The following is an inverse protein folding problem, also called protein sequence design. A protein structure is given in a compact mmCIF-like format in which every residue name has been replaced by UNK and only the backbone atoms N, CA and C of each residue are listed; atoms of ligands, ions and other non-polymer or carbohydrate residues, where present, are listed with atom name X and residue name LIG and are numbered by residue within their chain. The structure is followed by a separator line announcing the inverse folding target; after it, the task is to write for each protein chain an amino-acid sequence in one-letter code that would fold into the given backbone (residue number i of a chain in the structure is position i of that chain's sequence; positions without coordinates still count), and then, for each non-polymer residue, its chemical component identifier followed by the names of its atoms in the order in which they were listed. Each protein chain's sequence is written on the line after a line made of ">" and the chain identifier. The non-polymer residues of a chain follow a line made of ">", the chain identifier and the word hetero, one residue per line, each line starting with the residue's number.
data_IF_944924706534
#
_entry.id   IF_944924706534
#
_cell.length_a   1.000
_cell.length_b   1.000
_cell.length_c   1.000
_cell.angle_alpha   90.00
_cell.angle_beta   90.00
_cell.angle_gamma   90.00
#
_symmetry.space_group_name_H-M   'P 1'
#
loop_
_entity.id
_entity.type
_entity.pdbx_description
1 polymer ?
#
# COMPACT_ATOMS: atom_id res chain seq x y z
N UNK A 1 18.03 10.71 -15.12
CA UNK A 1 18.29 10.44 -13.69
C UNK A 1 19.60 9.55 -13.04
N UNK A 2 19.91 8.95 -13.39
CA UNK A 2 21.21 7.83 -13.26
C UNK A 2 22.99 9.10 -13.67
N UNK A 3 22.52 9.90 -14.87
CA UNK A 3 23.46 10.72 -14.84
C UNK A 3 23.54 11.74 -13.89
N UNK A 4 22.89 12.17 -12.47
CA UNK A 4 23.29 12.76 -11.06
C UNK A 4 23.63 11.60 -10.51
N UNK A 5 25.15 11.61 -10.04
CA UNK A 5 25.64 11.03 -8.46
C UNK A 5 25.03 10.89 -7.60
N UNK A 6 23.56 11.94 -7.36
CA UNK A 6 23.29 11.31 -6.03
C UNK A 6 21.96 10.32 -6.33
N UNK A 7 21.69 9.88 -7.50
CA UNK A 7 20.93 9.10 -7.80
C UNK A 7 21.41 7.91 -8.94
N UNK A 8 22.60 7.51 -8.49
CA UNK A 8 23.25 6.78 -9.58
C UNK A 8 22.72 5.17 -8.82
N UNK A 9 22.90 5.16 -7.94
CA UNK A 9 22.45 3.57 -7.20
C UNK A 9 21.15 3.75 -6.84
N UNK A 10 20.20 4.65 -7.06
CA UNK A 10 18.39 4.55 -7.15
C UNK A 10 18.10 3.40 -7.91
N UNK A 11 17.86 1.91 -7.22
CA UNK A 11 17.52 0.95 -7.15
C UNK A 11 15.53 0.85 -8.12
N UNK A 12 15.51 0.92 -9.54
CA UNK A 12 13.78 1.29 -9.80
C UNK A 12 13.55 -0.98 -9.74
N UNK A 13 12.40 -0.67 -8.99
CA UNK A 13 11.68 -1.58 -9.11
C UNK A 13 10.34 -1.88 -10.41
N UNK A 14 10.72 -2.62 -10.79
CA UNK A 14 9.55 -2.86 -12.14
C UNK A 14 8.60 -3.94 -12.33
N UNK A 15 7.53 -3.71 -12.76
CA UNK A 15 6.29 -4.30 -12.25
C UNK A 15 5.82 -4.01 -14.17
N UNK A 16 5.47 -5.17 -14.48
CA UNK A 16 5.07 -5.10 -16.14
C UNK A 16 3.06 -4.76 -16.37
N UNK A 17 3.20 -4.02 -17.66
CA UNK A 17 1.59 -3.63 -17.60
C UNK A 17 1.76 -3.68 -19.40
N UNK A 18 0.27 -4.10 -19.84
CA UNK A 18 -0.02 -3.84 -21.38
C UNK A 18 -0.16 -1.98 -21.66
N UNK A 19 0.66 -1.46 -20.95
CA UNK A 19 0.15 0.35 -21.27
C UNK A 19 -0.77 0.64 -20.60
N UNK A 20 -1.43 0.14 -19.87
CA UNK A 20 -2.74 1.01 -19.21
C UNK A 20 -2.11 1.09 -17.62
N UNK A 21 -1.25 1.34 -17.21
CA UNK A 21 -0.05 2.02 -15.77
C UNK A 21 -0.44 3.75 -16.12
N UNK A 22 0.19 4.27 -17.10
CA UNK A 22 -0.21 5.82 -17.00
C UNK A 22 -1.14 6.45 -18.46
N UNK A 23 -1.55 7.27 -17.67
CA UNK A 23 -2.26 8.03 -18.48
C UNK A 23 -1.29 8.47 -20.45
N UNK A 24 -2.11 8.78 -21.05
CA UNK A 24 -0.76 9.25 -22.54
C UNK A 24 -1.27 10.47 -22.61
N UNK A 25 -0.33 11.29 -23.48
CA UNK A 25 -0.16 12.41 -24.26
C UNK A 25 0.31 12.48 -25.38
N UNK A 26 -0.81 12.90 -26.57
CA UNK A 26 -0.44 12.92 -27.99
C UNK A 26 0.29 14.58 -28.22
N UNK A 27 2.30 13.85 -28.54
CA UNK A 27 2.90 15.10 -28.44
C UNK A 27 2.04 16.18 -29.80
N UNK A 28 2.03 17.27 -29.47
CA UNK A 28 1.22 18.17 -30.44
C UNK A 28 1.88 18.52 -31.60
N UNK A 29 3.16 18.38 -31.94
CA UNK A 29 4.23 18.41 -32.78
C UNK A 29 4.69 17.21 -33.52
N UNK A 30 5.40 16.25 -32.70
CA UNK A 30 5.23 14.72 -33.46
C UNK A 30 4.02 13.68 -34.09
N UNK A 31 3.18 14.05 -32.92
CA UNK A 31 1.99 13.51 -33.13
C UNK A 31 2.10 11.83 -32.49
N UNK A 32 3.45 11.70 -31.69
CA UNK A 32 3.43 10.26 -31.15
C UNK A 32 2.75 10.51 -29.77
N UNK A 33 2.20 9.30 -29.53
CA UNK A 33 1.44 9.08 -28.13
C UNK A 33 2.50 8.61 -27.45
N UNK A 34 2.44 9.14 -26.06
CA UNK A 34 3.44 9.04 -24.66
C UNK A 34 3.12 9.05 -23.28
N UNK A 35 3.44 8.31 -22.56
CA UNK A 35 3.13 8.24 -21.07
C UNK A 35 3.44 9.42 -20.54
N UNK A 36 2.20 10.26 -19.92
CA UNK A 36 2.53 11.56 -19.40
C UNK A 36 3.10 11.71 -17.83
N UNK A 37 4.02 12.57 -17.99
CA UNK A 37 5.09 12.82 -17.31
C UNK A 37 4.37 13.73 -16.40
N UNK A 38 4.52 13.64 -14.40
CA UNK A 38 4.26 14.44 -13.67
C UNK A 38 4.98 14.55 -12.46
N UNK A 39 5.46 15.76 -12.50
CA UNK A 39 6.61 16.27 -11.27
C UNK A 39 6.01 16.75 -10.56
N UNK A 40 5.61 16.54 -8.95
CA UNK A 40 5.48 16.89 -8.27
C UNK A 40 6.62 17.51 -6.95
N UNK A 41 6.97 18.63 -6.77
CA UNK A 41 7.83 19.44 -6.05
C UNK A 41 7.04 19.33 -4.35
N UNK A 42 7.67 18.81 -3.66
CA UNK A 42 7.03 18.98 -2.04
C UNK A 42 7.67 18.52 -1.11
N UNK A 43 7.52 19.20 -0.03
CA UNK A 43 8.32 18.94 1.66
C UNK A 43 8.63 17.87 1.98
N UNK A 44 7.94 16.51 1.49
CA UNK A 44 8.40 15.31 1.85
C UNK A 44 7.84 14.88 0.52
N UNK A 45 8.28 13.48 0.26
CA UNK A 45 8.39 12.39 -0.55
C UNK A 45 6.99 11.63 -0.41
N UNK A 46 6.91 11.34 0.96
CA UNK A 46 5.53 10.44 1.55
C UNK A 46 5.10 11.52 2.70
N UNK A 47 4.17 12.14 2.65
CA UNK A 47 3.56 13.43 3.14
C UNK A 47 3.17 12.69 4.34
N UNK A 48 3.66 13.00 5.86
CA UNK A 48 2.93 12.84 6.76
C UNK A 48 2.71 13.54 7.69
N UNK A 49 2.79 14.82 7.73
CA UNK A 49 2.09 15.88 8.59
C UNK A 49 2.17 15.74 10.14
N UNK A 50 3.16 14.97 10.53
CA UNK A 50 3.33 14.78 11.88
C UNK A 50 4.48 15.54 12.04
N UNK A 51 4.09 16.24 13.27
CA UNK A 51 5.22 17.02 14.32
C UNK A 51 6.67 16.51 14.17
N UNK A 52 7.70 17.24 13.86
CA UNK A 52 8.73 16.45 13.84
C UNK A 52 9.49 15.14 12.86
N UNK A 53 8.63 15.06 12.13
CA UNK A 53 8.53 13.74 11.33
C UNK A 53 10.18 13.71 10.56
N UNK A 54 11.10 15.27 10.44
CA UNK A 54 12.02 15.42 9.95
C UNK A 54 13.30 14.46 10.74
N UNK A 55 12.87 14.20 11.74
CA UNK A 55 13.33 13.41 13.14
C UNK A 55 13.47 12.03 12.64
N UNK A 56 12.25 11.66 11.98
CA UNK A 56 11.93 10.31 12.08
C UNK A 56 12.59 9.56 10.33
N UNK A 57 13.00 8.59 9.86
CA UNK A 57 13.64 7.45 8.63
C UNK A 57 15.09 7.52 8.69
N UNK A 58 15.25 6.86 7.42
CA UNK A 58 16.20 6.63 7.21
C UNK A 58 17.38 6.79 7.30
N UNK A 59 17.55 8.16 7.12
CA UNK A 59 18.84 9.45 7.34
C UNK A 59 19.07 9.48 8.91
N UNK A 60 18.24 9.61 9.46
CA UNK A 60 18.28 9.77 11.24
C UNK A 60 18.49 7.96 11.00
N UNK A 61 18.20 7.69 11.33
CA UNK A 61 18.71 5.66 11.92
C UNK A 61 17.18 5.43 12.36
N UNK A 62 16.45 6.06 12.44
CA UNK A 62 15.18 5.97 13.31
C UNK A 62 14.69 5.60 12.61
N UNK A 63 14.33 4.65 12.36
CA UNK A 63 13.71 2.80 11.44
C UNK A 63 14.19 1.78 11.62
N UNK A 64 12.93 0.85 11.25
CA UNK A 64 12.92 -0.50 11.57
C UNK A 64 13.86 -1.53 10.92
N UNK A 65 14.47 -2.43 11.79
CA UNK A 65 15.32 -3.05 11.14
C UNK A 65 14.74 -3.89 9.83
N UNK A 66 15.28 -3.75 8.65
CA UNK A 66 14.91 -4.76 7.69
C UNK A 66 14.86 -6.30 7.73
N UNK A 67 13.46 -6.94 7.21
CA UNK A 67 13.49 -7.86 6.73
C UNK A 67 12.96 -8.37 4.96
N UNK A 68 14.07 -9.21 4.99
CA UNK A 68 13.57 -9.58 3.20
C UNK A 68 12.47 -10.26 3.28
N UNK A 69 11.70 -10.13 2.11
CA UNK A 69 11.12 -11.34 1.72
C UNK A 69 10.98 -13.08 1.91
N UNK A 70 12.00 -13.38 1.25
CA UNK A 70 12.55 -14.49 2.17
C UNK A 70 12.66 -14.80 3.56
N UNK A 71 12.96 -14.00 4.33
CA UNK A 71 13.45 -13.83 5.82
C UNK A 71 11.80 -14.20 6.27
N UNK A 72 10.62 -13.20 5.91
CA UNK A 72 9.37 -13.09 5.98
C UNK A 72 8.30 -14.46 5.83
N UNK A 73 9.07 -14.82 4.78
CA UNK A 73 8.07 -16.11 4.61
C UNK A 73 8.75 -17.52 5.57
N UNK A 74 9.92 -17.10 5.69
CA UNK A 74 10.58 -18.50 6.74
C UNK A 74 9.85 -18.14 8.46
N UNK A 75 9.69 -17.02 8.31
CA UNK A 75 9.38 -16.67 9.67
C UNK A 75 7.43 -17.01 9.82
N UNK A 76 7.20 -16.80 8.84
CA UNK A 76 5.58 -17.68 8.65
C UNK A 76 5.57 -18.75 8.20
N UNK A 77 6.39 -19.57 8.18
CA UNK A 77 6.29 -20.90 7.67
C UNK A 77 7.25 -21.96 8.75
N UNK A 78 8.09 -21.59 9.04
CA UNK A 78 9.13 -22.28 9.65
C UNK A 78 9.59 -21.87 11.10
N UNK A 79 9.15 -20.98 11.51
CA UNK A 79 9.34 -20.05 12.70
C UNK A 79 8.78 -20.50 13.98
N UNK A 80 8.93 -20.51 15.23
CA UNK A 80 8.35 -20.04 16.13
C UNK A 80 8.30 -19.45 17.20
N UNK A 81 8.70 -18.52 16.36
CA UNK A 81 8.91 -17.18 16.36
C UNK A 81 7.25 -16.17 16.79
N UNK A 82 7.07 -15.90 18.16
CA UNK A 82 5.60 -14.88 17.72
C UNK A 82 5.77 -13.69 17.16
N UNK A 83 5.36 -13.24 16.24
CA UNK A 83 5.72 -12.10 15.63
C UNK A 83 3.87 -11.69 15.17
N UNK A 84 3.78 -10.00 14.48
CA UNK A 84 2.66 -9.73 14.05
C UNK A 84 2.97 -8.32 12.67
N UNK A 85 2.23 -8.94 11.71
CA UNK A 85 2.39 -8.08 10.48
C UNK A 85 1.41 -7.10 10.42
N UNK A 86 2.17 -5.77 10.77
CA UNK A 86 1.31 -4.41 11.00
C UNK A 86 0.90 -3.95 9.59
N UNK A 87 -0.26 -3.39 8.95
CA UNK A 87 -0.41 -3.12 7.58
C UNK A 87 -0.33 -1.50 7.80
N UNK A 88 0.47 -0.80 7.41
CA UNK A 88 1.08 0.80 7.26
C UNK A 88 -0.05 1.26 6.39
N UNK A 89 -1.12 0.20 5.16
CA UNK A 89 -1.69 1.19 4.11
C UNK A 89 -2.73 1.69 4.66
N UNK A 90 -3.71 2.11 3.76
CA UNK A 90 -4.72 3.11 4.18
C UNK A 90 -5.97 1.92 3.94
N UNK A 91 -6.97 2.23 4.49
CA UNK A 91 -8.31 1.12 4.60
C UNK A 91 -8.61 0.13 2.94
N UNK A 92 -8.60 0.82 2.49
CA UNK A 92 -9.26 0.50 1.15
C UNK A 92 -8.24 -0.34 0.37
N UNK A 93 -6.61 -0.39 0.80
CA UNK A 93 -5.71 -0.79 0.01
C UNK A 93 -5.85 -2.16 1.00
N UNK A 94 -6.12 -1.85 2.40
CA UNK A 94 -5.69 -3.36 2.98
C UNK A 94 -7.44 -4.45 2.71
N UNK A 95 -8.82 -3.90 2.37
CA UNK A 95 -9.69 -4.08 2.15
C UNK A 95 -9.68 -4.96 0.40
N UNK A 96 -8.76 -4.78 -0.33
CA UNK A 96 -8.75 -5.07 -1.72
C UNK A 96 -7.63 -6.58 -1.39
N UNK A 97 -6.75 -6.67 -0.99
CA UNK A 97 -6.06 -7.41 -0.20
C UNK A 97 -5.02 -7.23 0.94
N UNK A 98 -4.70 -8.00 1.37
CA UNK A 98 -3.63 -8.09 2.47
C UNK A 98 -2.90 -9.57 3.22
N UNK A 99 -1.99 -9.28 4.09
CA UNK A 99 -1.14 -10.46 4.54
C UNK A 99 -2.30 -11.55 5.60
N UNK A 100 -2.33 -12.91 5.07
CA UNK A 100 -3.28 -13.30 6.48
C UNK A 100 -3.15 -12.85 7.94
N UNK A 101 -3.86 -12.72 8.46
CA UNK A 101 -3.84 -12.74 10.00
C UNK A 101 -2.84 -10.99 10.52
N UNK A 102 -2.28 -10.43 9.13
CA UNK A 102 -2.04 -9.17 9.65
C UNK A 102 -3.41 -8.13 10.29
N UNK A 103 -1.98 -7.26 11.38
CA UNK A 103 -3.57 -6.03 11.78
C UNK A 103 -3.69 -4.77 11.07
N UNK A 104 -4.96 -4.24 10.81
CA UNK A 104 -4.99 -3.15 10.48
C UNK A 104 -5.07 -2.43 11.29
N UNK A 105 -5.23 -1.08 11.83
CA UNK A 105 -5.77 -0.02 12.76
C UNK A 105 -6.97 0.49 11.56
N UNK A 106 -8.01 0.11 12.96
CA UNK A 106 -9.66 0.96 12.87
C UNK A 106 -9.60 2.22 12.07
N UNK A 107 -10.04 2.16 10.64
CA UNK A 107 -10.10 3.79 10.27
C UNK A 107 -9.15 4.19 10.05
N UNK A 108 -8.07 3.91 9.62
CA UNK A 108 -6.80 4.14 9.06
C UNK A 108 -7.37 4.98 7.31
N UNK A 109 -7.74 5.90 7.27
CA UNK A 109 -7.70 5.94 6.04
C UNK A 109 -6.64 7.02 5.52
N UNK A 110 -5.75 7.55 6.31
CA UNK A 110 -4.48 8.07 5.30
C UNK A 110 -3.39 7.91 6.58
N UNK A 111 -2.32 7.87 5.88
CA UNK A 111 -0.89 7.69 6.99
C UNK A 111 -0.89 8.62 8.01
N UNK A 112 -1.18 10.03 7.96
CA UNK A 112 -0.99 11.00 8.97
C UNK A 112 -1.52 10.69 9.85
N UNK A 113 -3.05 9.59 9.68
CA UNK A 113 -3.49 9.46 11.28
C UNK A 113 -2.71 8.67 12.07
N UNK A 114 -1.61 8.06 11.50
CA UNK A 114 -0.90 7.19 12.53
C UNK A 114 -0.91 7.18 13.51
N UNK A 115 0.05 9.14 14.17
CA UNK A 115 0.00 8.98 15.77
C UNK A 115 -1.35 8.37 16.87
N UNK A 116 -2.60 9.16 15.71
CA UNK A 116 -3.59 9.08 16.56
C UNK A 116 -3.93 7.75 17.19
N UNK A 117 -3.70 6.68 16.09
CA UNK A 117 -3.74 5.26 16.14
C UNK A 117 -3.39 4.47 16.58
N UNK A 118 -2.30 5.00 17.02
CA UNK A 118 -0.87 4.14 17.94
C UNK A 118 -1.81 3.64 19.04
N UNK A 119 -2.22 3.90 20.13
CA UNK A 119 -3.52 3.21 21.24
C UNK A 119 -3.46 1.77 20.57
N UNK A 120 -4.03 2.05 19.68
CA UNK A 120 -4.76 0.75 19.25
C UNK A 120 -3.68 -0.73 19.35
N UNK A 121 -2.72 -0.45 18.98
CA UNK A 121 -1.29 -1.13 19.09
C UNK A 121 -0.83 -1.34 20.58
N UNK A 122 -1.16 -0.73 21.77
CA UNK A 122 -0.75 -0.49 23.09
C UNK A 122 -0.28 -1.80 23.37
N UNK A 123 -0.91 -3.19 22.89
CA UNK A 123 -0.40 -4.04 23.35
C UNK A 123 0.51 -4.79 22.36
N UNK A 124 0.67 -4.49 21.80
CA UNK A 124 1.93 -4.77 21.46
C UNK A 124 3.40 -4.28 21.34
N UNK A 125 3.14 -3.30 22.06
CA UNK A 125 4.87 -2.27 22.52
C UNK A 125 5.86 -3.63 22.71
N UNK A 126 5.79 -4.03 23.29
CA UNK A 126 6.72 -5.48 23.65
C UNK A 126 6.63 -6.96 23.20
N UNK A 127 6.12 -6.29 21.55
CA UNK A 127 6.06 -8.01 20.52
C UNK A 127 6.73 -7.71 20.08
N UNK A 128 7.31 -8.45 19.03
CA UNK A 128 7.78 -8.67 17.49
C UNK A 128 7.22 -7.91 16.49
N UNK A 129 6.77 -6.83 15.95
CA UNK A 129 5.97 -6.02 14.98
C UNK A 129 7.30 -6.07 13.55
N UNK A 130 6.13 -6.38 12.31
CA UNK A 130 6.95 -6.38 10.93
C UNK A 130 6.09 -5.26 10.42
N UNK A 131 6.19 -4.57 9.92
CA UNK A 131 5.26 -3.28 9.34
C UNK A 131 5.67 -3.40 7.90
N UNK A 132 4.15 -3.36 7.36
CA UNK A 132 4.44 -3.35 5.82
C UNK A 132 3.77 -2.41 5.05
N UNK A 133 3.82 -2.35 4.14
CA UNK A 133 3.23 -1.21 2.59
C UNK A 133 3.75 -1.68 1.71
N UNK A 134 3.04 -0.88 0.34
CA UNK A 134 2.98 -1.24 -1.08
C UNK A 134 4.51 -1.62 -1.46
N UNK A 135 5.42 -0.06 -1.69
CA UNK A 135 6.46 -0.13 -2.11
C UNK A 135 7.80 0.14 -0.63
N UNK A 136 7.31 -0.44 0.31
CA UNK A 136 8.34 0.24 1.23
C UNK A 136 8.42 1.16 2.18
N UNK A 137 8.15 2.24 0.82
CA UNK A 137 8.27 3.79 1.89
C UNK A 137 7.70 4.67 2.95
N UNK A 138 6.82 3.85 2.94
CA UNK A 138 6.03 4.63 4.18
C UNK A 138 6.55 3.54 5.88
N UNK A 139 6.69 2.49 5.54
CA UNK A 139 7.83 1.51 6.45
C UNK A 139 8.91 2.67 7.17
N UNK A 140 9.35 3.01 6.20
CA UNK A 140 10.89 3.69 6.44
C UNK A 140 10.36 4.99 7.59
N UNK A 141 9.23 5.37 7.43
CA UNK A 141 8.37 6.61 8.45
C UNK A 141 8.24 5.68 9.73
N UNK A 142 7.06 4.76 8.94
CA UNK A 142 5.56 4.19 10.24
C UNK A 142 6.72 3.13 11.28
N UNK A 143 7.73 2.63 10.93
CA UNK A 143 8.47 1.99 11.98
C UNK A 143 9.34 2.74 12.85
N UNK A 144 9.69 3.89 12.29
CA UNK A 144 10.64 5.12 12.94
C UNK A 144 9.47 5.94 14.18
N UNK A 145 8.41 5.62 13.59
CA UNK A 145 7.31 6.78 14.54
C UNK A 145 6.80 5.16 15.90
N UNK A 146 6.79 3.79 15.72
CA UNK A 146 6.72 2.82 16.51
C UNK A 146 8.02 2.82 17.32
N UNK A 147 8.93 2.95 16.95
CA UNK A 147 9.89 2.83 17.92
C UNK A 147 10.13 4.12 18.80
N UNK A 148 9.62 5.59 18.25
CA UNK A 148 9.38 6.54 19.19
C UNK A 148 8.54 6.83 20.37
N UNK A 149 7.52 5.56 19.94
CA UNK A 149 6.27 5.57 20.69
C UNK A 149 6.86 4.42 21.72
N UNK A 150 7.55 3.97 21.97
CA UNK A 150 8.09 2.62 22.73
C UNK A 150 8.42 1.14 22.29
N UNK A 151 7.66 1.18 21.10
CA UNK A 151 7.98 0.13 20.89
C UNK A 151 9.21 -0.81 19.94
N UNK A 152 9.50 -1.68 20.74
CA UNK A 152 11.25 -2.39 21.34
C UNK A 152 11.32 -3.40 19.80
N UNK A 153 10.68 -3.35 19.07
CA UNK A 153 10.90 -4.86 18.17
C UNK A 153 10.58 -4.49 16.90
N UNK A 154 10.39 -3.73 16.11
CA UNK A 154 9.92 -2.80 15.07
C UNK A 154 11.29 -3.55 14.03
N UNK A 155 10.62 -4.20 12.42
CA UNK A 155 11.10 -4.55 11.29
C UNK A 155 10.37 -4.17 10.41
N UNK A 156 10.85 -4.22 9.06
CA UNK A 156 10.10 -3.36 8.22
C UNK A 156 10.30 -4.71 6.97
N UNK A 157 9.16 -5.25 6.03
CA UNK A 157 9.12 -5.76 5.21
C UNK A 157 9.86 -4.64 3.84
N UNK A 158 11.01 -5.28 3.68
CA UNK A 158 12.37 -4.65 2.80
C UNK A 158 11.55 -4.65 1.50
N UNK A 159 11.99 -3.66 0.59
CA UNK A 159 11.18 -3.28 -1.02
C UNK A 159 9.41 -3.12 -0.79
N UNK A 160 8.59 -3.99 0.09
CA UNK A 160 7.48 -3.92 0.37
C UNK A 160 6.85 -4.99 -0.07
N UNK A 161 5.32 -5.15 -0.37
CA UNK A 161 4.02 -5.83 -0.49
C UNK A 161 4.78 -6.91 -1.64
N UNK A 162 4.65 -6.04 -2.66
CA UNK A 162 5.10 -6.09 -4.10
C UNK A 162 5.82 -7.09 -4.48
N UNK A 163 7.25 -6.92 -3.78
CA UNK A 163 8.49 -7.78 -3.79
C UNK A 163 7.88 -9.06 -3.35
N UNK A 164 7.24 -9.37 -2.16
CA UNK A 164 6.88 -10.45 -1.75
C UNK A 164 5.90 -11.06 -2.11
N UNK A 165 4.76 -10.83 -2.85
CA UNK A 165 4.11 -11.15 -4.08
C UNK A 165 4.84 -11.52 -5.15
N UNK A 166 5.63 -11.12 -5.33
CA UNK A 166 6.31 -11.32 -6.84
C UNK A 166 7.51 -12.66 -6.60
N UNK A 167 7.59 -12.98 -5.39
CA UNK A 167 8.70 -14.07 -4.89
C UNK A 167 7.55 -14.97 -4.36
N UNK A 168 6.56 -15.35 -4.07
CA UNK A 168 5.46 -15.97 -3.28
C UNK A 168 3.91 -15.81 -3.21
N UNK A 169 4.01 -15.56 -4.96
CA UNK A 169 2.36 -15.06 -5.52
C UNK A 169 1.54 -16.14 -4.81
N UNK A 170 0.65 -15.87 -4.11
CA UNK A 170 -0.36 -15.90 -3.98
C UNK A 170 -0.80 -16.87 -2.42
N UNK A 171 0.46 -16.97 -1.79
CA UNK A 171 0.78 -18.07 -0.69
C UNK A 171 0.57 -17.16 0.65
N UNK A 172 0.54 -15.95 1.36
CA UNK A 172 0.76 -15.34 2.50
C UNK A 172 -0.03 -14.18 2.53
N UNK A 173 -0.03 -13.79 0.96
CA UNK A 173 -0.96 -12.75 0.84
C UNK A 173 -1.98 -12.71 -0.46
N UNK A 174 -3.13 -12.22 0.42
CA UNK A 174 -4.29 -12.65 -0.08
C UNK A 174 -5.39 -11.65 -0.83
N UNK A 175 -5.90 -11.49 -2.34
CA UNK A 175 -6.42 -10.61 -2.84
C UNK A 175 -5.61 -9.54 -3.60
N UNK A 176 -5.74 -9.10 -4.20
CA UNK A 176 -4.68 -8.03 -5.24
C UNK A 176 -4.21 -6.86 -4.44
N UNK A 177 -3.24 -6.64 -4.44
CA UNK A 177 -2.57 -5.22 -4.15
C UNK A 177 -2.56 -3.93 -4.89
N UNK A 178 -3.27 -2.86 -4.08
CA UNK A 178 -3.58 -1.77 -4.44
C UNK A 178 -2.29 -1.41 -5.05
N UNK A 179 -2.34 -0.70 -5.78
CA UNK A 179 -1.24 0.62 -6.81
C UNK A 179 -1.79 2.23 -6.65
N UNK A 180 -0.55 2.69 -7.24
CA UNK A 180 -1.13 4.20 -7.40
C UNK A 180 -0.60 4.86 -8.55
N UNK A 181 -1.45 3.68 -9.58
CA UNK A 181 -1.65 4.28 -11.21
C UNK A 181 -2.81 3.49 -11.79
N UNK A 182 -2.98 3.84 -12.99
CA UNK A 182 -3.97 3.54 -13.33
C UNK A 182 -5.02 2.13 -13.31
N UNK A 183 -3.95 1.17 -13.11
CA UNK A 183 -4.09 -0.40 -12.87
C UNK A 183 -5.37 -0.62 -11.61
N UNK A 184 -5.13 0.52 -11.01
CA UNK A 184 -5.94 0.46 -9.35
C UNK A 184 -5.07 -0.59 -8.44
N UNK A 185 -5.30 -2.06 -9.15
CA UNK A 185 -4.70 -3.07 -8.35
C UNK A 185 -3.61 -3.47 -9.16
N UNK A 186 -2.68 -4.66 -8.76
CA UNK A 186 -2.01 -5.72 -9.25
C UNK A 186 -2.23 -7.05 -8.58
N UNK A 187 -1.78 -8.05 -9.35
CA UNK A 187 -1.52 -9.36 -8.87
C UNK A 187 -0.95 -10.11 -9.37
N UNK A 188 -0.37 -11.50 -8.94
CA UNK A 188 0.94 -12.08 -9.44
C UNK A 188 -0.20 -13.65 -9.61
N UNK A 189 -0.06 -14.36 -10.82
CA UNK A 189 -0.64 -15.43 -11.21
C UNK A 189 -2.29 -15.83 -10.79
N UNK A 190 -2.59 -14.74 -11.27
CA UNK A 190 -4.18 -15.14 -10.43
C UNK A 190 -5.32 -16.23 -10.98
N UNK A 191 -4.67 -16.44 -11.55
CA UNK A 191 -5.86 -18.18 -12.32
C UNK A 191 -5.05 -19.28 -11.56
N UNK A 192 -4.06 -19.02 -10.34
CA UNK A 192 -3.85 -20.21 -9.71
C UNK A 192 -5.18 -20.35 -8.69
N UNK A 193 -5.24 -21.90 -8.19
CA UNK A 193 -5.96 -22.31 -7.01
C UNK A 193 -6.04 -21.35 -5.64
N UNK A 194 -4.47 -21.07 -5.72
CA UNK A 194 -4.25 -20.34 -4.27
C UNK A 194 -5.29 -19.26 -4.37
N UNK A 195 -5.04 -18.46 -5.64
CA UNK A 195 -5.84 -16.96 -5.00
C UNK A 195 -7.05 -16.99 -4.51
N UNK A 196 -6.90 -16.55 -3.38
CA UNK A 196 -8.09 -15.74 -2.96
C UNK A 196 -8.59 -14.68 -2.83
N UNK A 197 -9.79 -14.41 -3.10
CA UNK A 197 -10.62 -12.81 -2.75
C UNK A 197 -10.99 -12.72 -1.37
N UNK A 198 -10.32 -11.98 -1.03
CA UNK A 198 -10.53 -11.85 0.50
C UNK A 198 -11.64 -10.40 0.81
N UNK A 199 -11.96 -9.38 -0.43
CA UNK A 199 -12.58 -8.07 -1.11
C UNK A 199 -14.09 -8.36 -0.95
N UNK A 200 -14.63 -7.49 -0.32
CA UNK A 200 -16.35 -8.09 -0.41
C UNK A 200 -16.98 -6.52 -0.99
N UNK A 201 -17.80 -6.88 -1.96
CA UNK A 201 -18.94 -5.83 -2.67
C UNK A 201 -19.49 -5.21 -1.51
N UNK A 202 -19.72 -3.38 -1.31
CA UNK A 202 -19.88 -2.90 -0.46
C UNK A 202 -21.43 -2.78 -0.89
N UNK A 203 -22.21 -2.70 -1.83
CA UNK A 203 -23.54 -3.25 -2.19
C UNK A 203 -24.06 -4.15 -1.94
N UNK A 204 -23.66 -5.62 -2.34
CA UNK A 204 -23.99 -6.91 -2.29
C UNK A 204 -23.30 -7.89 -1.35
N UNK A 205 -22.49 -7.39 -0.24
CA UNK A 205 -21.38 -8.36 0.44
C UNK A 205 -20.90 -10.32 -0.73
N UNK A 206 -21.27 -9.62 -2.22
CA UNK A 206 -20.34 -10.86 -2.93
C UNK A 206 -19.08 -10.76 -2.36
N UNK A 207 -18.57 -11.55 -2.88
CA UNK A 207 -16.71 -11.26 -3.07
C UNK A 207 -16.55 -10.63 -4.11
N UNK A 208 -15.67 -9.67 -4.13
CA UNK A 208 -14.93 -9.55 -5.38
C UNK A 208 -13.16 -8.29 -5.42
N UNK A 209 -12.87 -8.43 -6.01
CA UNK A 209 -11.54 -7.45 -5.95
C UNK A 209 -11.82 -6.25 -6.85
N UNK A 210 -12.97 -5.76 -6.96
CA UNK A 210 -12.93 -4.48 -8.08
C UNK A 210 -13.56 -3.56 -7.40
N UNK A 211 -11.87 -2.73 -7.33
CA UNK A 211 -11.69 -1.50 -6.45
C UNK A 211 -12.38 -0.50 -7.47
N UNK A 212 -13.19 0.32 -7.01
CA UNK A 212 -13.33 1.45 -7.90
C UNK A 212 -12.88 2.93 -7.29
N UNK A 213 -12.88 4.01 -8.19
CA UNK A 213 -12.39 5.33 -7.65
C UNK A 213 -13.75 6.03 -8.10
N UNK A 214 -14.01 6.78 -6.94
CA UNK A 214 -15.35 7.18 -6.89
C UNK A 214 -15.09 8.76 -5.98
N UNK A 215 -15.76 9.86 -6.43
CA UNK A 215 -15.88 11.08 -5.72
C UNK A 215 -16.69 11.18 -4.46
N UNK A 216 -16.68 11.33 -3.48
CA UNK A 216 -17.58 11.35 -2.44
C UNK A 216 -18.44 12.92 -2.76
N UNK A 217 -19.58 13.27 -1.89
CA UNK A 217 -20.39 14.25 -1.98
C UNK A 217 -20.78 15.07 -0.29
N UNK A 218 -20.38 16.18 -0.62
CA UNK A 218 -21.55 16.57 0.44
C UNK A 218 -23.31 15.98 1.07
N UNK A 219 -23.30 16.83 1.63
CA UNK A 219 -25.50 17.07 2.00
C UNK A 219 -25.92 18.25 0.46
N UNK A 220 -24.83 18.61 -0.29
CA UNK A 220 -25.40 19.61 -0.75
C UNK A 220 -25.19 19.29 -2.42
N UNK A 221 -24.91 17.79 -2.32
CA UNK A 221 -24.48 17.19 -3.68
C UNK A 221 -22.85 17.63 -4.20
N UNK A 222 -22.39 18.77 -3.66
CA UNK A 222 -21.00 19.40 -4.62
C UNK A 222 -19.85 17.75 -3.87
N UNK A 223 -19.25 18.02 -4.93
CA UNK A 223 -18.01 16.57 -5.02
C UNK A 223 -16.90 17.34 -3.87
N UNK A 224 -16.69 16.49 -2.96
CA UNK A 224 -15.14 16.80 -2.04
C UNK A 224 -14.25 16.24 -2.62
N UNK A 225 -12.89 17.19 -2.22
CA UNK A 225 -11.36 17.06 -2.61
C UNK A 225 -11.32 15.81 -1.64
N UNK A 226 -10.46 15.13 -2.94
CA UNK A 226 -9.78 13.88 -3.04
C UNK A 226 -10.26 12.53 -3.49
N UNK A 227 -9.91 11.62 -3.58
CA UNK A 227 -10.25 10.42 -4.13
C UNK A 227 -10.48 9.14 -3.07
N UNK A 228 -11.17 8.51 -3.47
CA UNK A 228 -12.34 8.10 -2.59
C UNK A 228 -12.25 6.13 -3.14
N UNK A 229 -11.96 5.07 -2.44
CA UNK A 229 -11.77 3.94 -3.10
C UNK A 229 -12.83 2.92 -2.21
N UNK A 230 -13.35 2.18 -3.34
CA UNK A 230 -14.40 1.22 -2.72
C UNK A 230 -14.72 -0.01 -3.53
N UNK A 231 -15.14 -1.09 -3.18
CA UNK A 231 -15.51 -2.30 -3.61
C UNK A 231 -16.20 -2.92 -3.83
N UNK A 232 -16.33 -2.84 -5.15
CA UNK A 232 -17.70 -2.86 -5.74
C UNK A 232 -17.93 -4.00 -6.92
N UNK A 233 -18.42 -5.17 -6.93
CA UNK A 233 -18.58 -6.12 -8.08
C UNK A 233 -19.13 -5.47 -9.76
N UNK A 234 -18.65 -6.19 -10.29
CA UNK A 234 -19.21 -5.66 -11.82
C UNK A 234 -20.57 -5.83 -12.31
N UNK A 235 -21.46 -6.42 -11.40
CA UNK A 235 -22.76 -6.66 -11.67
C UNK A 235 -23.22 -5.81 -10.98
N UNK A 236 -23.24 -5.02 -9.83
CA UNK A 236 -23.79 -4.39 -8.76
C UNK A 236 -23.38 -2.75 -9.76
N UNK A 237 -22.18 -2.63 -10.48
CA UNK A 237 -21.80 -1.34 -11.36
C UNK A 237 -23.03 -1.27 -12.58
N UNK A 238 -23.27 -2.56 -12.96
CA UNK A 238 -23.85 -2.69 -14.31
C UNK A 238 -25.50 -2.42 -13.93
N UNK A 239 -25.91 -2.87 -12.97
CA UNK A 239 -27.27 -2.26 -12.45
C UNK A 239 -28.00 -1.28 -11.95
N UNK A 240 -26.65 -0.50 -11.43
CA UNK A 240 -26.94 1.08 -11.52
C UNK A 240 -26.52 2.17 -12.37
N UNK A 241 -26.65 1.45 -13.68
CA UNK A 241 -26.38 1.88 -15.03
C UNK A 241 -27.58 1.59 -15.44
N UNK A 242 -28.34 0.98 -15.53
CA UNK A 242 -30.00 0.39 -15.95
C UNK A 242 -30.23 2.19 -15.51
N UNK A 243 -30.90 2.10 -16.88
CA UNK A 243 -31.92 4.00 -16.67
C UNK A 243 -33.08 3.52 -15.05
#
# INVERSE_FOLDING_TARGET
>A
MKKDERFCDVAFKVSHSDGSAFPYIIDPITKKTRPKLSIKVRSELVTTDIEGHQKIGPITGKTGKYITAKELHNWIHNSNKEFYIVDMRNDYEYEVGHFKNSVLLKNFKNFRDLPKLLPQLETLKNKTLVTVCTGGIRCEKASGILLDNGFNHVYQLKDGIIKYMERYPNEDFLGKLYVFDQRITIGFNLGDDKHQVVGKCRLCQNNTENLVDYYLRDEQNKILPGRSYGLVCPTCIQQKKSP
#
